data_IF_366337932710
#
_entry.id   IF_366337932710
#
_cell.length_a   1.000
_cell.length_b   1.000
_cell.length_c   1.000
_cell.angle_alpha   90.00
_cell.angle_beta   90.00
_cell.angle_gamma   90.00
#
_symmetry.space_group_name_H-M   'P 1'
#
loop_
_entity.id
_entity.type
_entity.pdbx_description
1 polymer ?
#
# COMPACT_ATOMS: atom_id res chain seq x y z
N UNK A 1 0.54 -7.14 21.36
CA UNK A 1 1.18 -6.16 21.73
C UNK A 1 2.93 -6.18 20.89
N UNK A 2 2.77 -5.03 19.78
CA UNK A 2 3.68 -5.60 18.90
C UNK A 2 5.14 -4.37 19.95
N UNK A 3 6.45 -5.33 19.90
CA UNK A 3 7.65 -4.93 20.35
C UNK A 3 7.72 -3.48 20.02
N UNK A 4 7.81 -2.39 20.95
CA UNK A 4 8.65 -0.89 20.61
C UNK A 4 9.74 -0.87 20.47
N UNK A 5 10.21 -1.60 19.12
CA UNK A 5 11.34 -1.27 18.46
C UNK A 5 11.81 0.33 18.79
N UNK A 6 12.71 1.06 18.90
CA UNK A 6 13.44 2.59 18.66
C UNK A 6 13.90 1.64 17.73
N UNK A 7 14.12 3.22 16.57
CA UNK A 7 15.10 3.05 15.64
C UNK A 7 15.15 4.44 15.00
N UNK A 8 15.19 4.79 13.69
CA UNK A 8 15.80 5.67 12.89
C UNK A 8 14.54 5.84 11.45
N UNK A 9 14.28 6.88 11.36
CA UNK A 9 13.85 7.32 9.80
C UNK A 9 15.23 8.03 9.34
N UNK A 10 15.66 7.94 7.88
CA UNK A 10 16.73 8.36 7.44
C UNK A 10 15.77 8.77 5.95
N UNK A 11 16.86 9.71 5.56
CA UNK A 11 16.58 10.38 4.13
C UNK A 11 17.86 10.41 3.17
N UNK A 12 17.72 9.44 2.56
CA UNK A 12 19.29 9.54 1.29
C UNK A 12 19.29 9.85 -0.02
N UNK A 13 20.18 10.63 -0.52
CA UNK A 13 20.13 11.14 -1.71
C UNK A 13 21.71 10.35 -2.51
N UNK A 14 20.87 10.55 -3.98
CA UNK A 14 22.15 9.53 -4.59
C UNK A 14 22.88 10.76 -5.57
N UNK A 15 23.83 11.23 -6.19
CA UNK A 15 24.73 12.38 -7.15
C UNK A 15 23.90 11.31 -8.53
N UNK A 16 24.03 10.06 -8.84
CA UNK A 16 23.59 9.49 -9.79
C UNK A 16 21.93 10.05 -10.57
N UNK A 17 21.36 10.42 -9.10
CA UNK A 17 19.52 10.31 -9.19
C UNK A 17 19.42 12.36 -8.75
N UNK A 18 19.54 13.20 -9.01
CA UNK A 18 19.64 14.32 -8.58
C UNK A 18 17.95 14.61 -8.80
N UNK A 19 17.73 15.36 -7.49
CA UNK A 19 15.94 16.11 -7.22
C UNK A 19 15.68 14.59 -7.27
N UNK A 20 15.86 13.34 -6.63
CA UNK A 20 16.01 11.94 -6.19
C UNK A 20 16.30 11.70 -4.45
N UNK A 21 15.04 11.43 -3.62
CA UNK A 21 15.58 10.80 -2.22
C UNK A 21 14.56 9.57 -2.11
N UNK A 22 15.44 9.13 -1.18
CA UNK A 22 14.81 7.77 -0.92
C UNK A 22 14.77 8.10 1.05
N UNK A 23 13.59 7.23 1.35
CA UNK A 23 12.91 7.68 2.85
C UNK A 23 12.76 6.21 3.37
N UNK A 24 13.53 5.83 4.52
CA UNK A 24 13.60 4.80 4.89
C UNK A 24 13.68 4.52 6.18
N UNK A 25 13.63 3.27 6.83
CA UNK A 25 13.58 3.30 8.25
C UNK A 25 14.84 2.27 8.53
N UNK A 26 14.99 1.85 9.74
CA UNK A 26 15.71 1.04 10.21
C UNK A 26 15.86 0.85 11.70
N UNK A 27 16.36 -0.09 12.34
CA UNK A 27 16.03 -0.80 14.13
C UNK A 27 17.47 -0.53 14.37
N UNK A 28 18.15 -0.60 13.28
CA UNK A 28 19.75 -0.06 13.56
C UNK A 28 20.33 1.06 13.37
N UNK A 29 21.60 0.90 13.29
CA UNK A 29 22.32 2.18 13.00
C UNK A 29 22.06 2.59 11.79
N UNK A 30 21.56 3.78 11.76
CA UNK A 30 21.62 4.54 9.90
C UNK A 30 22.80 4.03 8.57
N UNK A 31 23.75 4.11 9.38
CA UNK A 31 25.12 4.28 8.74
C UNK A 31 25.59 2.99 8.19
N UNK A 32 25.29 1.55 9.27
CA UNK A 32 25.01 0.39 8.58
C UNK A 32 23.95 -0.03 7.88
N UNK A 33 23.19 0.61 7.73
CA UNK A 33 21.74 0.08 6.40
C UNK A 33 22.15 0.90 5.49
N UNK A 34 23.15 2.41 4.96
CA UNK A 34 23.03 3.03 4.10
C UNK A 34 24.36 2.38 3.51
N UNK A 35 25.54 1.71 4.10
CA UNK A 35 26.47 0.38 3.57
C UNK A 35 25.83 -1.01 3.18
N UNK A 36 25.34 -1.28 3.78
CA UNK A 36 24.43 -2.58 2.82
C UNK A 36 24.03 -1.84 1.30
N UNK A 37 23.03 -0.61 1.92
CA UNK A 37 22.55 -0.42 0.55
C UNK A 37 23.85 -0.34 -0.80
N UNK A 38 24.90 0.43 -0.04
CA UNK A 38 25.52 0.84 -1.09
C UNK A 38 26.51 -0.61 -1.48
N UNK A 39 26.68 -1.69 -0.95
CA UNK A 39 27.28 -3.37 -1.22
C UNK A 39 26.28 -3.88 -2.29
N UNK A 40 25.06 -3.41 -1.97
CA UNK A 40 24.46 -4.10 -3.11
C UNK A 40 24.65 -3.36 -4.82
N UNK A 41 24.63 -4.29 -6.05
CA UNK A 41 24.79 -4.35 -7.21
C UNK A 41 24.38 -3.77 -8.13
N UNK A 42 22.86 -3.32 -7.81
CA UNK A 42 22.25 -2.25 -7.94
C UNK A 42 22.16 -0.78 -8.14
N UNK A 43 23.46 -0.47 -7.41
CA UNK A 43 23.29 1.08 -7.43
C UNK A 43 25.03 1.65 -7.77
N UNK A 44 24.63 2.83 -8.96
CA UNK A 44 25.85 3.44 -9.79
C UNK A 44 26.39 4.24 -9.12
N UNK A 45 26.24 4.98 -8.55
CA UNK A 45 27.06 5.49 -7.24
C UNK A 45 26.48 5.80 -5.49
N UNK A 46 27.22 5.81 -4.81
CA UNK A 46 26.82 5.14 -2.84
C UNK A 46 25.75 6.42 -3.18
N UNK A 47 24.91 5.78 -2.26
CA UNK A 47 23.94 6.82 -1.09
C UNK A 47 24.71 7.51 0.03
N UNK A 48 24.08 8.91 0.01
CA UNK A 48 24.85 9.58 0.96
C UNK A 48 23.67 9.76 2.25
N UNK A 49 23.94 9.66 3.16
CA UNK A 49 23.02 10.24 4.53
C UNK A 49 22.98 11.33 4.39
N UNK A 50 21.21 12.17 4.38
CA UNK A 50 21.60 13.04 4.10
C UNK A 50 20.94 13.75 5.76
N UNK A 51 19.99 12.59 6.46
CA UNK A 51 19.66 13.20 7.86
C UNK A 51 19.18 11.75 8.45
N UNK A 52 19.40 11.13 9.55
CA UNK A 52 18.55 10.10 10.11
C UNK A 52 17.78 10.60 11.60
N UNK A 53 16.70 10.70 12.29
CA UNK A 53 16.41 10.91 12.89
C UNK A 53 15.49 9.90 13.98
N UNK A 54 15.89 9.91 15.07
CA UNK A 54 14.97 8.68 16.20
C UNK A 54 13.47 9.00 16.51
N UNK A 55 13.09 7.83 16.42
CA UNK A 55 11.82 7.58 16.79
C UNK A 55 11.26 6.41 17.56
N UNK A 56 10.72 6.54 18.19
CA UNK A 56 10.16 5.08 19.23
C UNK A 56 9.00 4.32 18.13
N UNK A 57 8.77 4.87 17.04
CA UNK A 57 7.72 3.73 16.33
C UNK A 57 8.01 4.04 14.65
N UNK A 58 9.47 3.31 14.23
CA UNK A 58 9.94 3.83 12.92
C UNK A 58 9.50 3.09 12.14
N UNK A 59 8.26 2.33 11.95
CA UNK A 59 7.53 1.74 11.34
C UNK A 59 6.26 2.38 10.71
N UNK A 60 5.44 3.17 11.58
CA UNK A 60 4.64 3.94 11.72
C UNK A 60 5.37 5.46 11.24
N UNK A 61 6.05 5.95 11.76
CA UNK A 61 6.80 7.27 11.20
C UNK A 61 7.08 7.02 9.67
N UNK A 62 7.22 5.98 9.18
CA UNK A 62 8.04 6.38 7.74
C UNK A 62 6.55 5.92 6.48
N UNK A 63 5.55 5.12 7.44
CA UNK A 63 4.27 4.94 6.65
C UNK A 63 3.92 6.29 6.72
N UNK A 64 3.40 6.79 7.55
CA UNK A 64 3.45 8.10 7.56
C UNK A 64 3.87 9.24 7.10
N UNK A 65 5.29 9.32 6.67
CA UNK A 65 5.80 10.01 5.65
C UNK A 65 5.46 9.74 4.23
N UNK A 66 5.53 8.50 4.04
CA UNK A 66 5.17 8.04 2.80
C UNK A 66 3.42 8.02 2.45
N UNK A 67 2.82 7.76 3.39
CA UNK A 67 1.49 8.24 2.97
C UNK A 67 1.46 9.96 2.61
N UNK A 68 2.16 10.72 3.77
CA UNK A 68 2.49 12.37 3.14
C UNK A 68 3.14 12.80 2.00
N UNK A 69 3.91 12.27 1.56
CA UNK A 69 4.26 12.51 0.56
C UNK A 69 4.30 11.47 -0.93
N UNK A 70 3.11 11.07 -0.98
CA UNK A 70 2.52 10.01 -1.78
C UNK A 70 2.24 10.85 -2.85
N UNK A 71 2.53 12.06 -3.00
CA UNK A 71 2.19 13.14 -4.01
C UNK A 71 3.28 12.97 -4.72
N UNK A 72 4.44 12.65 -4.48
CA UNK A 72 6.10 13.16 -4.67
C UNK A 72 6.81 11.70 -5.04
N UNK A 73 5.68 10.72 -4.88
CA UNK A 73 6.24 9.11 -5.30
C UNK A 73 6.23 8.95 -6.81
N UNK A 74 7.75 8.58 -7.57
CA UNK A 74 7.45 7.96 -8.54
C UNK A 74 7.34 7.48 -8.71
N UNK A 75 7.26 6.01 -8.12
CA UNK A 75 6.80 4.73 -8.41
C UNK A 75 6.09 4.04 -7.01
N UNK A 76 4.78 3.93 -6.68
CA UNK A 76 4.33 3.36 -5.30
C UNK A 76 4.57 2.06 -4.97
N UNK A 77 5.03 0.92 -5.64
CA UNK A 77 6.54 -0.11 -5.64
C UNK A 77 7.87 0.47 -4.89
N UNK A 78 8.14 1.60 -4.72
CA UNK A 78 9.34 1.68 -4.99
C UNK A 78 9.21 3.22 -3.57
N UNK A 79 10.50 3.41 -2.92
CA UNK A 79 10.71 4.36 -1.61
C UNK A 79 11.05 5.58 -2.39
N UNK A 80 10.88 5.95 -3.05
CA UNK A 80 11.46 7.02 -3.55
C UNK A 80 10.96 8.13 -4.35
N UNK A 81 11.42 9.56 -3.73
CA UNK A 81 10.57 10.83 -3.91
C UNK A 81 10.70 11.84 -4.53
N UNK A 82 9.96 12.55 -4.80
CA UNK A 82 10.81 13.40 -6.34
C UNK A 82 10.99 15.05 -5.55
N UNK A 83 11.86 15.42 -4.72
CA UNK A 83 12.14 16.73 -3.63
C UNK A 83 13.11 16.43 -3.60
N UNK A 84 14.24 18.31 -2.93
CA UNK A 84 15.54 18.22 -2.58
C UNK A 84 15.15 17.94 -1.05
N UNK A 85 16.99 17.33 -0.67
CA UNK A 85 17.25 16.66 0.50
C UNK A 85 16.77 17.60 1.51
N UNK A 86 16.59 18.82 1.37
CA UNK A 86 16.83 19.45 2.55
C UNK A 86 15.28 19.80 2.76
N UNK A 87 13.92 19.87 1.83
CA UNK A 87 12.70 20.06 1.79
C UNK A 87 13.04 18.20 2.60
N UNK A 88 13.20 17.13 2.26
CA UNK A 88 12.55 15.79 2.67
C UNK A 88 13.06 15.73 4.12
N UNK A 89 14.33 16.45 4.39
CA UNK A 89 14.67 16.31 6.26
C UNK A 89 14.04 17.16 6.60
N UNK A 90 13.44 18.23 6.12
CA UNK A 90 12.57 19.44 7.28
C UNK A 90 10.98 18.69 7.59
N UNK A 91 10.93 18.04 6.33
CA UNK A 91 9.40 17.64 6.40
C UNK A 91 9.27 16.02 7.49
N UNK A 92 10.95 15.69 7.34
CA UNK A 92 10.86 14.48 8.42
C UNK A 92 10.93 14.85 9.71
N UNK A 93 11.88 15.63 9.72
CA UNK A 93 11.58 16.51 11.02
C UNK A 93 10.57 16.70 11.89
N UNK A 94 9.59 17.39 11.12
CA UNK A 94 8.40 17.62 11.26
C UNK A 94 7.64 16.50 11.88
N UNK A 95 7.54 15.96 10.94
CA UNK A 95 6.74 14.20 11.34
C UNK A 95 7.11 13.64 12.67
N UNK A 96 8.24 13.90 13.46
CA UNK A 96 8.12 13.19 14.85
C UNK A 96 7.90 14.35 15.80
N UNK A 97 7.93 15.12 15.49
CA UNK A 97 7.52 16.52 16.39
C UNK A 97 6.20 16.67 16.80
N UNK A 98 5.53 16.43 15.81
CA UNK A 98 3.88 16.72 15.85
C UNK A 98 3.01 15.88 16.01
N UNK A 99 1.77 15.87 15.93
CA UNK A 99 0.99 14.85 16.11
C UNK A 99 0.06 14.24 14.22
N UNK A 100 -0.35 13.21 14.23
CA UNK A 100 -0.45 12.84 13.07
C UNK A 100 -1.31 13.69 12.43
N UNK A 101 -2.16 14.19 12.70
CA UNK A 101 -3.42 15.30 12.47
C UNK A 101 -2.81 16.52 11.82
N UNK A 102 -1.77 17.17 12.64
CA UNK A 102 -1.27 18.13 12.40
C UNK A 102 -0.19 18.31 11.34
N UNK A 103 0.69 16.91 11.25
CA UNK A 103 1.63 16.82 10.55
C UNK A 103 0.86 16.78 8.92
N UNK A 104 0.33 16.21 9.07
CA UNK A 104 -0.87 15.75 7.31
C UNK A 104 -1.15 16.98 7.01
N UNK A 105 -1.84 18.11 7.98
CA UNK A 105 -2.29 19.41 7.33
C UNK A 105 -1.30 20.07 7.10
N UNK A 106 -0.10 20.12 7.95
CA UNK A 106 0.96 21.36 7.25
C UNK A 106 1.92 20.67 6.21
N UNK A 107 2.03 19.43 5.53
CA UNK A 107 1.81 19.29 4.11
C UNK A 107 1.32 19.25 3.13
N UNK A 108 -0.07 19.79 3.31
CA UNK A 108 -0.82 19.39 2.18
C UNK A 108 -1.87 18.38 2.27
N UNK A 109 -1.92 17.26 3.14
CA UNK A 109 -2.27 15.74 2.52
C UNK A 109 -3.32 15.84 2.18
N UNK A 110 -3.42 15.51 0.71
CA UNK A 110 -5.29 14.72 0.34
C UNK A 110 -5.79 13.43 0.85
N UNK A 111 -6.34 13.21 1.30
CA UNK A 111 -6.92 11.66 2.02
C UNK A 111 -7.51 10.92 0.43
N UNK A 112 -6.36 9.28 -0.17
CA UNK A 112 -6.94 9.20 -1.61
C UNK A 112 -8.26 8.68 -0.93
N UNK A 113 -9.36 9.29 -2.15
CA UNK A 113 -11.15 8.53 -1.90
C UNK A 113 -11.04 7.25 -1.67
N UNK A 114 -11.52 6.77 -0.88
CA UNK A 114 -11.99 5.46 -0.78
C UNK A 114 -12.57 4.71 -1.54
N UNK A 115 -12.04 3.72 -2.71
CA UNK A 115 -12.53 3.20 -3.75
C UNK A 115 -13.88 1.85 -3.35
N UNK A 116 -15.17 2.77 -2.90
CA UNK A 116 -16.08 1.86 -3.13
C UNK A 116 -15.75 0.30 -3.17
N UNK A 117 -15.71 -0.91 -2.22
CA UNK A 117 -15.75 -2.19 -2.69
C UNK A 117 -17.68 -2.71 -3.45
N UNK A 118 -16.89 -1.91 -4.67
CA UNK A 118 -17.75 -2.84 -5.54
C UNK A 118 -18.27 -4.10 -5.53
N UNK A 119 -19.55 -4.40 -5.44
CA UNK A 119 -20.02 -6.06 -4.96
C UNK A 119 -19.79 -6.54 -6.80
N UNK A 120 -18.80 -6.27 -7.23
CA UNK A 120 -18.57 -7.16 -8.03
C UNK A 120 -18.24 -8.76 -8.55
N UNK A 121 -18.34 -9.34 -6.71
CA UNK A 121 -18.17 -10.93 -6.65
C UNK A 121 -19.78 -11.63 -6.84
N UNK A 122 -20.74 -10.64 -6.69
CA UNK A 122 -22.21 -11.36 -6.78
C UNK A 122 -22.39 -11.22 -8.12
N UNK A 123 -21.73 -10.28 -9.05
CA UNK A 123 -22.29 -10.19 -10.52
C UNK A 123 -21.84 -11.18 -11.13
N UNK A 124 -19.94 -11.59 -10.91
CA UNK A 124 -19.44 -12.63 -11.63
C UNK A 124 -20.29 -13.89 -10.96
N UNK A 125 -20.17 -13.96 -9.68
CA UNK A 125 -21.40 -15.34 -9.42
C UNK A 125 -22.69 -15.77 -10.32
N UNK A 126 -23.76 -14.60 -10.58
CA UNK A 126 -24.57 -14.28 -11.27
C UNK A 126 -24.80 -14.81 -12.73
N UNK A 127 -23.39 -14.37 -13.57
CA UNK A 127 -22.99 -14.80 -14.72
C UNK A 127 -22.67 -16.07 -14.81
N UNK A 128 -21.99 -16.98 -14.32
CA UNK A 128 -21.48 -18.20 -13.82
C UNK A 128 -22.98 -18.92 -13.70
N UNK A 129 -24.03 -18.85 -13.57
CA UNK A 129 -25.01 -19.31 -12.87
C UNK A 129 -26.08 -19.45 -14.04
N UNK A 130 -26.10 -18.46 -14.64
CA UNK A 130 -26.62 -18.35 -16.14
C UNK A 130 -25.94 -19.29 -17.15
N UNK A 131 -24.74 -19.07 -17.52
CA UNK A 131 -23.76 -19.99 -18.10
C UNK A 131 -24.07 -21.47 -18.00
N UNK A 132 -23.93 -21.95 -16.52
CA UNK A 132 -24.36 -23.71 -15.83
C UNK A 132 -25.51 -23.67 -16.17
N UNK A 133 -26.64 -23.11 -16.42
CA UNK A 133 -27.72 -23.67 -16.51
C UNK A 133 -27.85 -23.58 -18.26
N UNK A 134 -27.81 -22.18 -18.73
CA UNK A 134 -27.73 -22.50 -20.67
C UNK A 134 -26.78 -24.25 -21.01
N UNK A 135 -26.08 -24.37 -20.51
CA UNK A 135 -25.36 -25.31 -21.03
C UNK A 135 -26.06 -26.99 -20.74
N UNK A 136 -26.79 -27.01 -19.17
CA UNK A 136 -27.69 -27.93 -19.30
C UNK A 136 -28.61 -27.68 -20.41
N UNK A 137 -28.71 -26.95 -20.13
CA UNK A 137 -30.33 -27.17 -21.61
C UNK A 137 -29.74 -27.69 -22.89
N UNK A 138 -28.59 -27.43 -23.05
CA UNK A 138 -28.40 -28.29 -24.35
C UNK A 138 -27.90 -29.67 -24.35
N UNK A 139 -26.99 -30.15 -23.21
CA UNK A 139 -27.04 -31.74 -22.90
C UNK A 139 -28.27 -32.65 -22.52
N UNK A 140 -29.69 -32.14 -21.81
CA UNK A 140 -30.48 -33.05 -21.30
C UNK A 140 -31.91 -32.51 -21.89
N UNK A 141 -32.13 -32.68 -22.94
CA UNK A 141 -33.53 -32.55 -23.34
C UNK A 141 -34.66 -32.79 -22.17
N UNK A 142 -35.60 -32.21 -22.11
CA UNK A 142 -36.94 -32.09 -21.67
C UNK A 142 -36.74 -32.73 -19.96
N UNK A 143 -35.84 -32.92 -19.33
CA UNK A 143 -36.49 -33.84 -17.94
C UNK A 143 -35.98 -32.99 -17.20
N UNK A 144 -35.02 -32.28 -17.17
CA UNK A 144 -34.70 -31.11 -16.39
C UNK A 144 -35.59 -30.36 -15.68
N UNK A 145 -36.00 -29.63 -16.80
CA UNK A 145 -37.62 -28.57 -16.11
C UNK A 145 -38.18 -29.34 -15.43
N UNK A 146 -38.60 -30.52 -15.39
CA UNK A 146 -40.11 -31.02 -14.34
C UNK A 146 -39.23 -31.76 -13.03
N UNK A 147 -37.99 -31.69 -13.11
CA UNK A 147 -37.59 -32.16 -11.73
C UNK A 147 -36.99 -30.45 -10.64
N UNK A 148 -36.19 -29.45 -11.28
CA UNK A 148 -36.19 -28.36 -11.21
C UNK A 148 -38.13 -27.92 -10.42
N UNK A 149 -38.86 -28.28 -11.21
CA UNK A 149 -40.29 -27.43 -10.61
C UNK A 149 -40.97 -28.26 -9.39
N UNK A 150 -40.78 -29.42 -9.57
CA UNK A 150 -40.86 -30.39 -8.31
C UNK A 150 -40.27 -30.45 -7.05
N UNK A 151 -38.23 -30.18 -7.26
CA UNK A 151 -38.04 -29.41 -6.24
C UNK A 151 -38.23 -27.91 -5.74
N UNK A 152 -38.73 -27.18 -6.67
CA UNK A 152 -39.22 -25.78 -6.13
C UNK A 152 -40.33 -25.94 -4.86
N UNK A 153 -41.37 -27.20 -5.18
CA UNK A 153 -42.93 -27.12 -4.81
C UNK A 153 -42.66 -27.99 -3.30
N UNK A 154 -41.25 -28.64 -2.97
CA UNK A 154 -41.13 -29.19 -1.94
C UNK A 154 -40.05 -28.02 -0.70
N UNK A 155 -39.61 -27.44 -1.59
CA UNK A 155 -38.78 -26.29 -0.97
C UNK A 155 -39.49 -24.91 0.09
N UNK A 156 -40.75 -24.93 -1.29
CA UNK A 156 -41.29 -23.47 -0.50
C UNK A 156 -42.63 -23.81 -0.70
N UNK A 157 -43.35 -25.07 -1.15
CA UNK A 157 -44.77 -25.32 -0.60
C UNK A 157 -45.05 -26.63 1.07
N UNK A 158 -44.76 -25.11 2.01
CA UNK A 158 -45.29 -25.58 3.33
C UNK A 158 -46.06 -24.66 3.54
N UNK A 159 -47.54 -24.64 3.57
CA UNK A 159 -48.51 -24.21 4.32
C UNK A 159 -48.09 -24.01 5.50
#
# INVERSE_FOLDING_TARGET
MSEKKEGYVYVLSNPAMPGLVKIGRTTRHPTDRVRELNSASGVALPFKLEASIRTKYPNWTEKLLHQALDRYRLNHKREFFQLSADEAVAICKSCVRMSKSEFLKSVGYKPKPRRPKLLVGWLKMAVGITVVALISDIAIGTQFVNTAWLYGRLMFGGL
#
